data_IF_875867055528
#
_entry.id   IF_875867055528
#
_cell.length_a   1.000
_cell.length_b   1.000
_cell.length_c   1.000
_cell.angle_alpha   90.00
_cell.angle_beta   90.00
_cell.angle_gamma   90.00
#
_symmetry.space_group_name_H-M   'P 1'
#
loop_
_entity.id
_entity.type
_entity.pdbx_description
1 polymer ?
#
# COMPACT_ATOMS: atom_id res chain seq x y z
N UNK A 1 0.66 2.68 -17.26
CA UNK A 1 -0.41 1.82 -17.58
C UNK A 1 -1.07 1.15 -18.84
N UNK A 2 -0.95 2.78 -19.66
CA UNK A 2 -1.23 2.16 -21.69
C UNK A 2 -0.60 1.67 -22.63
N UNK A 3 0.89 1.38 -22.09
CA UNK A 3 1.97 0.69 -22.57
C UNK A 3 2.00 -0.93 -22.66
N UNK A 4 1.57 -1.47 -21.28
CA UNK A 4 1.66 -2.28 -20.52
C UNK A 4 0.17 -3.35 -21.05
N UNK A 5 -0.78 -2.12 -21.59
CA UNK A 5 -1.73 -3.18 -21.70
C UNK A 5 -1.92 -3.04 -22.94
N UNK A 6 -1.41 -2.35 -23.71
CA UNK A 6 -1.15 -2.90 -25.28
C UNK A 6 0.06 -4.00 -25.55
N UNK A 7 0.95 -4.13 -24.58
CA UNK A 7 2.00 -5.24 -24.98
C UNK A 7 1.39 -6.49 -24.17
N UNK A 8 0.65 -6.56 -23.01
CA UNK A 8 -0.28 -7.57 -22.96
C UNK A 8 -1.48 -8.06 -24.06
N UNK A 9 -2.29 -7.29 -24.41
CA UNK A 9 -3.47 -7.40 -25.41
C UNK A 9 -2.91 -7.92 -26.71
N UNK A 10 -1.49 -7.25 -26.95
CA UNK A 10 -0.70 -7.85 -28.57
C UNK A 10 -0.50 -9.39 -27.92
N UNK A 11 0.02 -9.54 -27.00
CA UNK A 11 0.41 -11.62 -26.55
C UNK A 11 -0.75 -12.14 -26.96
N UNK A 12 -1.85 -11.48 -26.17
CA UNK A 12 -3.20 -12.07 -26.15
C UNK A 12 -3.46 -12.49 -27.50
N UNK A 13 -3.72 -11.60 -28.28
CA UNK A 13 -4.19 -11.67 -29.99
C UNK A 13 -2.94 -12.59 -30.51
N UNK A 14 -2.09 -12.43 -30.27
CA UNK A 14 -0.83 -13.71 -31.08
C UNK A 14 -1.32 -15.37 -30.88
N UNK A 15 -0.79 -15.12 -29.29
CA UNK A 15 -1.51 -16.49 -28.48
C UNK A 15 -2.90 -17.11 -29.08
N UNK A 16 -3.87 -16.25 -28.87
CA UNK A 16 -5.09 -16.57 -29.70
C UNK A 16 -5.24 -16.90 -31.40
N UNK A 17 -4.07 -16.18 -32.16
CA UNK A 17 -4.07 -16.53 -33.58
C UNK A 17 -3.16 -17.87 -33.29
N UNK A 18 -2.04 -17.93 -32.88
CA UNK A 18 -1.35 -19.69 -32.40
C UNK A 18 -2.52 -20.44 -32.53
N UNK A 19 -3.38 -20.59 -31.88
CA UNK A 19 -4.27 -21.53 -30.81
C UNK A 19 -4.98 -21.86 -32.21
N UNK A 20 -5.73 -21.06 -32.80
CA UNK A 20 -6.89 -20.75 -33.64
C UNK A 20 -5.96 -21.67 -35.15
N UNK A 21 -4.44 -21.69 -35.29
CA UNK A 21 -4.15 -21.86 -36.60
C UNK A 21 -3.48 -23.53 -36.03
N UNK A 22 -3.25 -24.01 -35.10
CA UNK A 22 -3.20 -25.29 -34.08
C UNK A 22 -4.40 -26.15 -35.08
N UNK A 23 -5.54 -25.48 -34.70
CA UNK A 23 -7.11 -26.29 -35.16
C UNK A 23 -7.71 -25.84 -36.33
N UNK A 24 -6.97 -25.22 -37.09
CA UNK A 24 -6.65 -25.76 -38.67
C UNK A 24 -5.85 -26.23 -39.20
N UNK A 25 -4.53 -26.43 -38.53
CA UNK A 25 -3.76 -27.47 -38.95
C UNK A 25 -4.54 -29.28 -38.21
N UNK A 26 -5.13 -29.58 -37.33
CA UNK A 26 -5.39 -30.67 -36.93
C UNK A 26 -6.54 -31.29 -38.15
N UNK A 27 -7.46 -30.24 -38.06
CA UNK A 27 -8.32 -30.34 -39.62
C UNK A 27 -8.11 -30.51 -40.86
N UNK A 28 -6.28 -30.60 -41.37
CA UNK A 28 -5.69 -30.72 -42.23
C UNK A 28 -5.63 -29.82 -43.27
N UNK A 29 -5.56 -28.81 -43.06
CA UNK A 29 -5.79 -27.64 -43.87
C UNK A 29 -4.04 -27.25 -43.76
N UNK A 30 -3.34 -26.93 -45.06
CA UNK A 30 -2.07 -26.99 -45.52
C UNK A 30 -1.99 -25.17 -45.19
N UNK A 31 -1.87 -24.34 -44.30
CA UNK A 31 -1.40 -22.77 -44.40
C UNK A 31 -0.03 -22.63 -44.00
N UNK A 32 0.61 -22.04 -44.95
CA UNK A 32 1.83 -21.22 -44.52
C UNK A 32 2.13 -20.22 -43.51
N UNK A 33 2.83 -20.72 -42.25
CA UNK A 33 3.06 -20.45 -41.23
C UNK A 33 4.15 -19.37 -41.26
N UNK A 34 4.84 -19.00 -42.44
CA UNK A 34 6.18 -18.15 -42.54
C UNK A 34 5.66 -17.17 -42.07
N UNK A 35 4.94 -15.90 -42.32
CA UNK A 35 4.14 -14.80 -42.24
C UNK A 35 3.87 -14.93 -40.49
N UNK A 36 3.38 -15.39 -40.36
CA UNK A 36 2.69 -15.37 -38.97
C UNK A 36 4.09 -15.93 -37.45
N UNK A 37 5.14 -16.36 -37.85
CA UNK A 37 6.06 -16.69 -37.49
C UNK A 37 6.91 -15.46 -37.66
N UNK A 38 7.62 -14.85 -38.89
CA UNK A 38 8.02 -13.06 -38.52
C UNK A 38 7.71 -12.74 -38.11
N UNK A 39 5.99 -12.32 -37.93
CA UNK A 39 5.48 -11.51 -36.94
C UNK A 39 5.52 -11.44 -35.67
N UNK A 40 5.64 -12.84 -35.33
CA UNK A 40 5.69 -13.48 -33.85
C UNK A 40 7.51 -12.81 -33.58
N UNK A 41 8.30 -13.44 -34.41
CA UNK A 41 9.60 -13.17 -33.82
C UNK A 41 9.90 -11.31 -33.78
N UNK A 42 9.59 -10.73 -34.80
CA UNK A 42 9.59 -9.36 -34.82
C UNK A 42 9.06 -8.38 -33.46
N UNK A 43 7.63 -9.14 -33.04
CA UNK A 43 7.24 -8.38 -31.79
C UNK A 43 7.93 -8.74 -30.63
N UNK A 44 8.55 -10.09 -30.60
CA UNK A 44 9.31 -10.10 -29.45
C UNK A 44 10.39 -9.53 -29.36
N UNK A 45 11.30 -9.63 -30.79
CA UNK A 45 12.27 -8.28 -30.55
C UNK A 45 12.25 -6.97 -30.50
N UNK A 46 11.03 -6.53 -30.64
CA UNK A 46 10.30 -5.35 -30.35
C UNK A 46 10.09 -5.08 -28.50
N UNK A 47 9.63 -6.32 -27.92
CA UNK A 47 9.32 -6.21 -26.64
C UNK A 47 10.47 -6.71 -26.02
N UNK A 48 11.83 -7.10 -26.68
CA UNK A 48 12.89 -6.98 -26.10
C UNK A 48 13.77 -5.73 -25.63
N UNK A 49 13.82 -5.08 -27.01
CA UNK A 49 14.27 -3.47 -27.11
C UNK A 49 13.34 -2.61 -26.16
N UNK A 50 12.25 -3.11 -26.11
CA UNK A 50 11.22 -1.82 -25.31
C UNK A 50 12.18 -2.08 -23.66
N UNK A 51 13.41 -2.78 -23.38
CA UNK A 51 13.32 -3.15 -21.98
C UNK A 51 12.23 -3.65 -20.82
N UNK A 52 10.97 -4.31 -21.96
CA UNK A 52 9.97 -4.44 -21.00
C UNK A 52 9.66 -5.77 -20.44
N UNK A 53 11.03 -6.54 -20.60
CA UNK A 53 10.98 -7.96 -19.60
C UNK A 53 11.53 -7.35 -18.83
N UNK A 54 12.35 -6.40 -18.65
CA UNK A 54 13.39 -5.98 -17.29
C UNK A 54 12.19 -5.29 -16.34
N UNK A 55 11.05 -4.55 -17.51
CA UNK A 55 9.76 -3.97 -16.34
C UNK A 55 8.78 -4.95 -15.49
N UNK A 56 8.91 -5.71 -16.66
CA UNK A 56 7.78 -7.36 -15.74
C UNK A 56 8.67 -8.00 -14.77
N UNK A 57 9.69 -8.18 -15.04
CA UNK A 57 10.69 -8.95 -14.22
C UNK A 57 10.92 -7.95 -12.69
N UNK A 58 10.91 -6.70 -12.76
CA UNK A 58 10.99 -5.84 -11.77
C UNK A 58 9.63 -5.95 -11.37
N UNK A 59 8.78 -6.02 -11.62
CA UNK A 59 7.23 -5.71 -11.29
C UNK A 59 7.06 -7.29 -10.21
N UNK A 60 7.27 -8.75 -11.02
CA UNK A 60 7.26 -9.39 -10.37
C UNK A 60 8.13 -9.72 -9.58
N UNK A 61 9.42 -9.55 -9.19
CA UNK A 61 10.23 -9.10 -8.83
C UNK A 61 9.75 -8.74 -7.13
N UNK A 62 9.44 -7.35 -7.43
CA UNK A 62 8.55 -6.64 -5.95
C UNK A 62 7.88 -7.03 -5.48
N UNK A 63 6.64 -7.91 -6.53
CA UNK A 63 5.38 -8.37 -6.39
C UNK A 63 5.65 -9.84 -5.20
N UNK A 64 6.94 -10.31 -5.46
CA UNK A 64 7.55 -11.71 -5.17
C UNK A 64 8.00 -11.60 -3.38
N UNK A 65 8.73 -10.46 -3.61
CA UNK A 65 9.84 -10.33 -2.41
C UNK A 65 8.61 -9.50 -1.20
N UNK A 66 7.47 -9.42 -1.89
CA UNK A 66 6.27 -8.46 -1.18
C UNK A 66 5.68 -9.65 -0.17
N UNK A 67 5.35 -10.72 -0.91
CA UNK A 67 4.31 -11.80 -0.38
C UNK A 67 5.57 -12.50 0.39
N UNK A 68 6.72 -12.78 0.00
CA UNK A 68 7.53 -13.56 1.25
C UNK A 68 7.26 -12.52 2.43
N UNK A 69 7.53 -11.14 2.38
CA UNK A 69 7.43 -10.36 3.80
C UNK A 69 6.34 -10.33 4.04
N UNK A 70 5.46 -10.33 3.69
CA UNK A 70 3.85 -10.53 4.37
C UNK A 70 3.46 -11.94 5.02
N UNK A 71 3.87 -12.65 4.67
CA UNK A 71 4.00 -13.97 5.45
C UNK A 71 4.67 -14.35 6.85
N UNK A 72 5.33 -13.26 7.44
CA UNK A 72 5.95 -13.18 8.58
C UNK A 72 5.76 -12.49 9.73
N UNK A 73 4.50 -11.23 9.46
CA UNK A 73 4.05 -10.53 10.76
C UNK A 73 2.25 -11.20 10.59
N UNK A 74 3.36 -11.64 12.69
CA UNK A 74 1.86 -11.33 13.30
C UNK A 74 1.47 -10.27 13.78
N UNK A 75 0.28 -9.82 12.82
CA UNK A 75 -0.74 -8.46 12.71
C UNK A 75 -1.91 -9.15 13.89
N UNK A 76 -1.50 -8.43 15.06
CA UNK A 76 -3.12 -8.59 16.08
C UNK A 76 -3.78 -7.28 15.60
N UNK A 77 -5.34 -7.56 15.71
CA UNK A 77 -5.90 -6.07 15.12
C UNK A 77 -6.54 -6.74 16.48
N UNK A 78 -7.02 -4.98 16.87
CA UNK A 78 -8.68 -4.71 17.90
C UNK A 78 -9.30 -3.32 17.74
N UNK A 79 -10.22 -4.15 17.96
CA UNK A 79 -11.74 -3.01 17.83
C UNK A 79 -12.06 -2.68 18.97
N UNK A 80 -11.77 -1.53 19.07
CA UNK A 80 -12.82 -0.84 20.60
C UNK A 80 -13.19 0.78 19.84
N UNK A 81 -13.39 1.26 21.25
CA UNK A 81 -14.03 2.48 21.19
C UNK A 81 -12.54 3.55 21.24
N UNK A 82 -12.60 4.55 20.41
CA UNK A 82 -11.65 5.40 20.37
C UNK A 82 -10.68 6.01 21.97
N UNK A 83 -11.55 5.84 23.05
CA UNK A 83 -10.98 6.45 24.13
C UNK A 83 -10.42 4.99 25.08
N UNK A 84 -10.52 3.51 24.68
CA UNK A 84 -10.05 2.69 24.75
C UNK A 84 -8.76 2.62 24.12
N UNK A 85 -8.38 3.20 23.01
CA UNK A 85 -7.50 2.16 22.05
C UNK A 85 -5.85 2.32 22.80
N UNK A 86 -6.00 3.05 23.92
CA UNK A 86 -4.42 3.41 24.14
C UNK A 86 -4.40 2.50 24.84
N UNK A 87 -5.45 1.86 25.81
CA UNK A 87 -5.04 0.34 26.93
C UNK A 87 -4.79 -0.75 26.10
N UNK A 88 -5.01 -0.97 24.39
CA UNK A 88 -4.50 -2.16 23.83
C UNK A 88 -2.93 -2.13 23.16
N UNK A 89 -2.51 -0.56 23.44
CA UNK A 89 -1.06 -0.52 23.10
C UNK A 89 0.16 -0.23 24.57
N UNK A 90 1.07 -1.62 24.37
CA UNK A 90 1.90 -1.27 25.45
C UNK A 90 2.95 0.00 25.30
N UNK A 91 3.47 0.31 26.69
CA UNK A 91 3.84 1.30 26.75
C UNK A 91 5.26 1.25 25.97
N UNK A 92 5.71 2.12 25.19
CA UNK A 92 6.70 1.96 23.92
C UNK A 92 7.38 3.32 23.79
N UNK A 93 8.43 3.47 23.19
CA UNK A 93 9.70 4.56 22.56
C UNK A 93 9.49 4.43 21.11
N UNK A 94 8.53 4.25 20.30
CA UNK A 94 7.92 4.50 19.30
C UNK A 94 7.83 5.75 18.46
N UNK A 95 8.29 5.90 17.15
CA UNK A 95 8.09 6.98 16.59
C UNK A 95 6.46 7.18 16.02
N UNK A 96 5.70 8.02 16.16
CA UNK A 96 4.47 8.09 16.18
C UNK A 96 4.57 9.14 14.96
N UNK A 97 3.61 9.31 14.15
CA UNK A 97 2.95 9.84 12.96
C UNK A 97 1.50 9.89 12.74
N UNK A 98 0.79 11.35 12.57
CA UNK A 98 -0.24 11.48 12.76
C UNK A 98 0.24 11.55 10.54
N UNK A 99 -1.07 11.17 10.69
CA UNK A 99 -1.07 11.44 8.92
C UNK A 99 -2.38 12.33 8.55
N UNK A 100 -3.40 11.98 9.01
CA UNK A 100 -4.96 12.60 9.42
C UNK A 100 -5.04 12.52 10.58
N UNK A 101 -6.12 13.90 10.67
CA UNK A 101 -7.04 14.10 12.01
C UNK A 101 -8.27 15.00 11.62
N UNK A 102 -9.34 14.70 11.96
CA UNK A 102 -10.18 15.46 12.21
C UNK A 102 -11.15 15.43 13.79
N UNK A 103 -11.26 16.12 14.86
CA UNK A 103 -11.62 16.12 16.02
C UNK A 103 -12.09 17.12 16.82
N UNK A 104 -13.05 17.19 17.56
CA UNK A 104 -13.54 18.33 18.53
C UNK A 104 -12.53 18.18 19.75
N UNK A 105 -11.91 19.19 19.96
CA UNK A 105 -10.84 19.73 21.53
C UNK A 105 -12.17 19.89 22.34
N UNK A 106 -11.59 19.53 23.76
CA UNK A 106 -11.75 20.04 24.33
C UNK A 106 -11.69 21.27 25.33
N UNK A 107 -10.22 21.93 24.79
CA UNK A 107 -9.95 23.34 25.02
C UNK A 107 -9.01 23.56 26.16
N UNK A 108 -8.92 22.62 27.32
CA UNK A 108 -8.25 22.17 28.06
C UNK A 108 -6.10 21.89 27.74
N UNK A 109 -6.04 22.13 26.59
CA UNK A 109 -4.43 21.47 26.80
C UNK A 109 -3.92 22.54 25.53
N UNK A 110 -2.75 22.57 25.48
CA UNK A 110 -2.06 23.37 24.92
C UNK A 110 -1.61 23.33 22.64
N UNK A 111 -2.06 22.27 22.89
CA UNK A 111 -2.42 21.94 21.54
C UNK A 111 -3.12 22.60 20.15
N UNK A 112 -2.52 23.52 19.61
CA UNK A 112 -4.02 24.38 18.28
C UNK A 112 -3.63 23.09 17.26
N UNK A 113 -5.05 22.90 17.38
CA UNK A 113 -5.23 22.03 16.09
C UNK A 113 -5.61 22.52 14.57
N UNK A 114 -5.68 23.98 14.77
CA UNK A 114 -5.77 24.67 13.69
C UNK A 114 -4.45 25.03 12.98
N UNK A 115 -3.31 24.98 13.86
CA UNK A 115 -1.91 24.78 13.69
C UNK A 115 -1.78 23.66 13.23
N UNK A 116 -2.03 22.35 13.88
CA UNK A 116 -1.94 21.41 13.51
C UNK A 116 -2.90 20.60 12.11
N UNK A 117 -4.09 20.82 12.05
CA UNK A 117 -4.47 20.58 10.57
C UNK A 117 -3.92 21.34 9.41
N UNK A 118 -3.34 22.18 9.83
CA UNK A 118 -2.90 23.47 8.87
C UNK A 118 -1.41 23.05 8.01
N UNK A 119 -0.82 22.26 9.32
CA UNK A 119 0.95 21.30 8.94
C UNK A 119 0.62 20.96 8.33
N UNK A 120 -0.14 19.77 8.72
CA UNK A 120 -0.86 18.54 7.99
C UNK A 120 -1.20 18.44 6.56
N UNK A 121 -1.39 19.33 6.23
CA UNK A 121 -2.01 20.12 4.63
C UNK A 121 -0.58 20.50 3.85
N UNK A 122 0.04 20.48 4.37
CA UNK A 122 1.62 21.08 3.59
C UNK A 122 2.54 19.59 4.15
N UNK A 123 2.28 18.75 4.98
CA UNK A 123 3.88 17.64 4.94
C UNK A 123 2.76 16.49 4.08
N UNK A 124 4.58 16.19 3.42
CA UNK A 124 4.57 15.41 2.64
C UNK A 124 4.54 13.59 3.46
N UNK A 125 5.41 13.72 4.87
CA UNK A 125 5.63 12.95 5.82
C UNK A 125 4.95 13.25 6.91
N UNK A 126 4.32 12.05 7.91
CA UNK A 126 3.41 12.45 9.10
C UNK A 126 3.93 13.32 9.92
N UNK A 127 3.05 14.00 10.67
CA UNK A 127 3.61 14.84 12.10
C UNK A 127 3.80 13.86 13.62
N UNK A 128 5.68 14.37 13.42
CA UNK A 128 6.20 13.34 14.58
C UNK A 128 5.47 13.92 15.61
N UNK A 129 5.14 12.60 16.63
CA UNK A 129 4.94 13.12 18.56
C UNK A 129 5.99 11.22 18.60
N UNK A 130 6.00 11.78 19.97
CA UNK A 130 6.46 10.87 20.83
C UNK A 130 5.21 9.69 21.58
N UNK A 131 5.51 9.21 22.18
CA UNK A 131 3.70 8.40 22.61
C UNK A 131 3.81 9.31 23.98
N UNK A 132 4.71 10.07 24.83
CA UNK A 132 3.99 10.68 25.81
C UNK A 132 3.03 11.93 24.82
N UNK A 133 3.57 12.53 23.68
CA UNK A 133 2.88 13.33 23.27
C UNK A 133 1.41 12.78 22.95
N UNK A 134 1.60 12.02 22.15
CA UNK A 134 0.40 11.39 21.29
C UNK A 134 -0.56 10.77 22.95
N UNK A 135 -0.42 10.45 23.75
CA UNK A 135 -1.27 10.01 25.34
C UNK A 135 -1.84 11.58 25.88
N UNK A 136 -1.11 12.77 25.64
CA UNK A 136 -1.79 14.16 25.54
C UNK A 136 -2.67 14.46 25.31
N UNK A 137 -2.23 14.27 23.77
CA UNK A 137 -3.23 14.45 22.32
C UNK A 137 -4.49 13.85 22.73
N UNK A 138 -4.44 12.55 22.97
CA UNK A 138 -5.37 11.64 22.42
C UNK A 138 -6.83 11.90 23.74
N UNK A 139 -6.15 12.40 24.79
CA UNK A 139 -7.30 12.49 25.98
C UNK A 139 -7.38 14.39 25.82
N UNK A 140 -6.72 14.81 25.35
CA UNK A 140 -7.75 16.28 24.76
C UNK A 140 -8.25 16.36 23.64
N UNK A 141 -9.12 15.20 23.00
CA UNK A 141 -10.07 14.95 22.39
C UNK A 141 -11.42 14.65 22.94
N UNK A 142 -12.42 15.74 23.05
CA UNK A 142 -13.84 15.04 23.29
C UNK A 142 -14.34 14.32 22.27
N UNK A 143 -14.08 14.29 20.86
CA UNK A 143 -14.44 13.22 19.93
C UNK A 143 -13.85 13.33 19.10
N UNK A 144 -13.46 12.00 18.58
CA UNK A 144 -12.74 11.88 17.16
C UNK A 144 -13.39 11.68 16.07
N UNK A 145 -13.70 11.91 14.89
CA UNK A 145 -14.58 12.08 13.95
C UNK A 145 -13.56 10.87 12.70
N UNK A 146 -12.76 11.13 12.64
CA UNK A 146 -12.01 10.73 11.73
C UNK A 146 -10.04 10.35 12.25
N UNK A 147 -9.30 9.51 11.94
CA UNK A 147 -8.02 9.86 12.77
C UNK A 147 -6.76 8.39 11.83
N UNK A 148 -5.64 9.09 11.54
CA UNK A 148 -4.60 8.00 10.98
C UNK A 148 -3.54 8.10 11.43
N UNK A 149 -3.08 7.52 12.51
CA UNK A 149 -1.47 7.52 13.52
C UNK A 149 -1.19 6.32 13.14
N UNK A 150 0.30 6.38 13.14
CA UNK A 150 1.32 5.09 12.60
C UNK A 150 2.54 5.34 13.71
N UNK A 151 2.99 4.35 13.81
CA UNK A 151 4.17 4.06 15.06
C UNK A 151 4.89 3.39 13.83
N UNK A 152 5.93 3.73 12.58
CA UNK A 152 6.78 3.63 11.83
C UNK A 152 8.30 3.10 12.62
N UNK A 153 9.09 2.33 12.32
CA UNK A 153 10.32 1.85 12.11
C UNK A 153 11.49 2.92 11.47
N UNK A 154 11.05 3.88 10.57
CA UNK A 154 11.45 4.43 9.38
C UNK A 154 10.12 5.25 8.85
N UNK A 155 10.42 6.73 8.42
CA UNK A 155 9.50 7.71 8.03
C UNK A 155 9.41 6.99 6.57
N UNK A 156 8.10 6.64 6.60
CA UNK A 156 7.35 6.37 4.90
C UNK A 156 6.36 7.52 4.65
N UNK A 157 6.52 7.64 3.26
CA UNK A 157 5.73 8.77 2.19
C UNK A 157 4.08 8.51 2.38
N UNK A 158 3.68 9.62 2.84
CA UNK A 158 2.18 9.41 3.25
C UNK A 158 1.07 9.12 1.62
N UNK A 159 1.85 8.82 0.67
CA UNK A 159 1.10 8.74 -0.38
C UNK A 159 0.76 6.69 -0.46
N UNK A 160 2.08 6.26 0.76
CA UNK A 160 1.96 5.04 0.64
C UNK A 160 1.31 4.19 1.45
N UNK A 161 1.13 5.25 2.45
CA UNK A 161 0.53 5.16 3.94
C UNK A 161 -1.03 5.04 3.58
N UNK A 162 -1.75 6.19 2.65
CA UNK A 162 -3.29 6.18 2.42
C UNK A 162 -3.65 4.92 1.18
N UNK A 163 -2.51 4.76 0.60
CA UNK A 163 -2.71 3.26 -0.40
C UNK A 163 -3.12 2.13 0.18
N UNK A 164 -2.71 2.20 2.13
CA UNK A 164 -2.70 0.77 2.63
C UNK A 164 -1.42 0.14 1.65
N UNK A 165 -0.16 1.02 1.45
CA UNK A 165 0.77 0.33 0.40
C UNK A 165 1.97 0.15 1.20
N UNK A 166 1.80 0.58 2.97
CA UNK A 166 2.99 -0.10 3.50
C UNK A 166 3.25 -1.09 4.57
N UNK A 167 4.16 -1.73 4.72
CA UNK A 167 4.90 -2.67 4.86
C UNK A 167 5.16 -3.03 6.45
N UNK A 168 5.85 -1.90 6.61
CA UNK A 168 6.62 -2.15 7.99
C UNK A 168 6.37 -1.19 9.16
N UNK A 169 5.13 -1.24 9.33
CA UNK A 169 4.54 -0.31 10.72
C UNK A 169 4.60 -1.19 12.20
N UNK A 170 5.06 -0.53 13.28
CA UNK A 170 5.05 -1.27 14.47
C UNK A 170 2.96 -1.26 14.73
N UNK A 171 2.46 -0.10 14.87
CA UNK A 171 1.26 0.04 15.20
C UNK A 171 0.68 1.20 14.14
N UNK A 172 -0.76 0.64 13.87
CA UNK A 172 -1.45 1.83 13.16
C UNK A 172 -2.56 2.14 14.36
N UNK A 173 -3.07 3.17 13.74
CA UNK A 173 -4.71 3.37 14.26
C UNK A 173 -5.31 4.17 13.80
N UNK A 174 -6.55 3.39 13.15
CA UNK A 174 -7.14 4.28 12.39
C UNK A 174 -8.55 4.29 13.33
N UNK A 175 -9.20 5.45 13.47
CA UNK A 175 -10.53 6.07 14.14
C UNK A 175 -11.56 6.44 12.83
N UNK A 176 -12.71 6.16 12.88
CA UNK A 176 -13.70 6.79 12.09
C UNK A 176 -15.52 6.42 12.66
N UNK A 177 -16.02 7.97 12.90
CA UNK A 177 -16.94 7.57 13.37
C UNK A 177 -17.30 7.54 14.53
N UNK A 178 -16.11 7.22 15.74
CA UNK A 178 -16.05 6.91 17.12
C UNK A 178 -15.43 4.98 17.14
N UNK A 179 -15.55 4.58 15.91
CA UNK A 179 -14.98 3.48 15.81
C UNK A 179 -13.56 2.97 15.56
N UNK A 180 -12.46 2.38 16.80
CA UNK A 180 -11.49 2.39 16.08
C UNK A 180 -10.65 0.86 16.19
N UNK A 181 -9.53 0.96 15.04
CA UNK A 181 -8.82 0.07 14.60
C UNK A 181 -7.41 -0.24 15.25
N UNK A 182 -7.02 -0.70 15.65
CA UNK A 182 -5.19 -1.29 16.62
C UNK A 182 -4.78 -2.09 16.07
N UNK A 183 -3.83 -1.70 15.09
CA UNK A 183 -3.30 -3.20 14.40
C UNK A 183 -1.74 -3.33 15.00
N UNK A 184 -1.55 -4.45 15.67
CA UNK A 184 -0.13 -3.84 16.06
C UNK A 184 0.58 -5.20 15.46
N UNK A 185 1.87 -5.06 15.32
CA UNK A 185 2.77 -5.38 14.26
C UNK A 185 3.45 -6.71 15.45
N UNK A 186 3.51 -8.16 15.49
CA UNK A 186 4.20 -8.07 16.58
C UNK A 186 5.48 -8.71 16.12
N UNK A 187 5.51 -8.99 14.86
CA UNK A 187 7.19 -9.60 14.61
C UNK A 187 7.88 -8.21 14.29
N UNK A 188 7.89 -6.76 14.29
CA UNK A 188 8.75 -6.15 14.72
C UNK A 188 8.79 -5.20 16.06
N UNK A 189 8.19 -6.11 16.82
CA UNK A 189 8.38 -5.68 18.45
C UNK A 189 9.11 -6.33 18.94
N UNK A 190 10.51 -6.16 19.59
CA UNK A 190 11.46 -7.29 20.39
C UNK A 190 11.52 -6.49 21.69
#
# INVERSE_FOLDING_TARGET
MKRAIRVFLFILIIGNLALILHLFRTEGYKQDLSILLEAYIATHKYIFQMGLLSVIIDWISKDWIRRDKSQKYEIKSFYCEYKEMLYYIPKNTWSWYIYEINAIYNGKNSFDLKALNKELDNLTEGYYLSWDELKELIVSFERINSCLIIALNQNEDYRDVVKDDFVDFLCLIKVKDNECEVKINNSLIK
#
